data_IF_304760903962
#
_entry.id   IF_304760903962
#
_cell.length_a   1.000
_cell.length_b   1.000
_cell.length_c   1.000
_cell.angle_alpha   90.00
_cell.angle_beta   90.00
_cell.angle_gamma   90.00
#
_symmetry.space_group_name_H-M   'P 1'
#
loop_
_entity.id
_entity.type
_entity.pdbx_description
1 polymer ?
#
# COMPACT_ATOMS: atom_id res chain seq x y z
N UNK A 1 88.63 -26.09 8.62
CA UNK A 1 88.46 -25.46 7.18
C UNK A 1 88.17 -24.02 7.14
N UNK A 2 89.27 -23.19 6.71
CA UNK A 2 89.55 -21.98 6.58
C UNK A 2 88.44 -21.39 5.48
N UNK A 3 86.95 -21.10 5.62
CA UNK A 3 86.35 -20.15 4.47
C UNK A 3 87.06 -19.05 3.98
N UNK A 4 87.34 -19.11 2.72
CA UNK A 4 87.98 -18.36 2.32
C UNK A 4 87.19 -16.86 2.09
N UNK A 5 87.63 -15.61 1.97
CA UNK A 5 86.76 -14.38 2.06
C UNK A 5 86.27 -14.08 0.84
N UNK A 6 86.61 -14.63 -0.08
CA UNK A 6 85.64 -14.73 -1.48
C UNK A 6 83.93 -15.46 -1.40
N UNK A 7 84.13 -16.66 -0.65
CA UNK A 7 83.08 -17.47 -0.28
C UNK A 7 82.32 -17.23 0.82
N UNK A 8 83.01 -16.20 1.77
CA UNK A 8 82.17 -15.47 2.35
C UNK A 8 81.44 -14.10 1.97
N UNK A 9 81.97 -13.39 1.13
CA UNK A 9 81.31 -12.92 -0.26
C UNK A 9 79.66 -13.28 -0.54
N UNK A 10 80.26 -14.17 -1.16
CA UNK A 10 79.24 -15.04 -2.06
C UNK A 10 78.00 -15.77 -1.10
N UNK A 11 78.41 -16.41 0.00
CA UNK A 11 76.49 -16.34 0.65
C UNK A 11 76.57 -15.63 1.02
N UNK A 12 77.45 -13.79 1.92
CA UNK A 12 76.80 -12.83 2.41
C UNK A 12 75.47 -12.70 1.43
N UNK A 13 75.60 -12.09 -0.05
CA UNK A 13 74.96 -11.60 -1.45
C UNK A 13 73.86 -12.85 -1.46
N UNK A 14 74.04 -14.08 -1.58
CA UNK A 14 73.26 -14.93 -1.70
C UNK A 14 71.83 -14.39 -0.32
N UNK A 15 72.37 -14.48 0.37
CA UNK A 15 71.76 -14.18 1.84
C UNK A 15 70.69 -13.29 1.78
N UNK A 16 71.52 -12.02 1.37
CA UNK A 16 70.72 -10.65 1.11
C UNK A 16 69.69 -10.59 -0.18
N UNK A 17 70.07 -11.32 -1.14
CA UNK A 17 69.36 -11.67 -2.29
C UNK A 17 67.87 -12.25 -1.90
N UNK A 18 67.81 -13.85 -1.30
CA UNK A 18 66.89 -14.48 -0.37
C UNK A 18 65.75 -13.71 0.17
N UNK A 19 66.38 -12.57 1.49
CA UNK A 19 65.79 -11.85 1.79
C UNK A 19 64.96 -10.65 1.18
N UNK A 20 65.80 -9.98 -0.39
CA UNK A 20 64.95 -9.31 -1.01
C UNK A 20 63.90 -9.76 -1.92
N UNK A 21 64.14 -10.93 -2.09
CA UNK A 21 63.02 -11.89 -2.70
C UNK A 21 62.06 -11.80 -1.99
N UNK A 22 61.84 -12.29 -1.16
CA UNK A 22 61.04 -12.79 0.48
C UNK A 22 60.51 -11.53 0.77
N UNK A 23 61.07 -10.23 1.08
CA UNK A 23 60.62 -8.51 1.34
C UNK A 23 59.70 -8.03 0.58
N UNK A 24 60.28 -8.18 -0.87
CA UNK A 24 59.19 -8.17 -2.53
C UNK A 24 57.91 -9.27 -2.08
N UNK A 25 58.07 -9.88 -2.00
CA UNK A 25 56.69 -10.81 -2.02
C UNK A 25 55.94 -10.75 -1.07
N UNK A 26 56.41 -10.51 0.28
CA UNK A 26 55.43 -10.12 1.41
C UNK A 26 54.89 -8.92 1.34
N UNK A 27 55.80 -7.81 0.71
CA UNK A 27 55.16 -6.41 -0.09
C UNK A 27 54.14 -6.31 -1.20
N UNK A 28 54.19 -7.46 -1.82
CA UNK A 28 53.28 -7.58 -2.71
C UNK A 28 52.04 -8.18 -2.27
N UNK A 29 51.76 -9.36 -1.79
CA UNK A 29 50.98 -9.92 -0.95
C UNK A 29 49.76 -8.51 0.17
N UNK A 30 50.51 -7.98 0.74
CA UNK A 30 49.87 -7.31 1.70
C UNK A 30 49.07 -6.03 1.06
N UNK A 31 50.33 -5.36 -0.03
CA UNK A 31 49.34 -4.31 -1.15
C UNK A 31 48.17 -4.80 -2.20
N UNK A 32 48.04 -6.66 -2.23
CA UNK A 32 46.71 -6.81 -2.61
C UNK A 32 45.76 -6.98 -1.97
N UNK A 33 46.07 -7.61 -0.69
CA UNK A 33 45.09 -7.66 0.48
C UNK A 33 44.44 -6.53 1.40
N UNK A 34 45.31 -5.30 0.67
CA UNK A 34 44.92 -3.36 0.65
C UNK A 34 44.16 -3.12 -0.61
N UNK A 35 44.02 -3.93 -1.23
CA UNK A 35 43.67 -3.28 -2.55
C UNK A 35 41.74 -3.92 -3.02
N UNK A 36 42.21 -5.18 -2.35
CA UNK A 36 40.61 -6.24 -2.24
C UNK A 36 40.32 -5.56 -0.94
N UNK A 37 41.17 -5.49 0.48
CA UNK A 37 39.88 -4.52 1.49
C UNK A 37 39.50 -3.33 1.16
N UNK A 38 39.96 -2.53 0.32
CA UNK A 38 39.82 -1.32 0.27
C UNK A 38 38.83 -0.97 -0.82
N UNK A 39 38.81 -2.13 -1.68
CA UNK A 39 37.54 -2.78 -3.00
C UNK A 39 35.90 -3.02 -2.27
N UNK A 40 36.26 -4.19 -1.11
CA UNK A 40 35.17 -4.66 -0.07
C UNK A 40 34.63 -3.49 0.70
N UNK A 41 35.43 -2.48 1.36
CA UNK A 41 34.70 -1.63 1.71
C UNK A 41 34.08 -0.45 1.02
N UNK A 42 34.21 -0.09 -0.20
CA UNK A 42 34.19 0.77 -1.03
C UNK A 42 32.23 -0.20 -1.65
N UNK A 43 32.72 -1.55 -1.86
CA UNK A 43 31.62 -2.10 -2.09
C UNK A 43 30.29 -1.76 -0.86
N UNK A 44 30.84 -2.15 0.38
CA UNK A 44 29.86 -2.19 1.37
C UNK A 44 29.36 -0.59 1.85
N UNK A 45 30.09 0.39 1.46
CA UNK A 45 29.48 1.90 1.46
C UNK A 45 28.30 1.96 0.09
N UNK A 46 29.13 1.12 -0.95
CA UNK A 46 27.70 1.13 -1.96
C UNK A 46 26.33 0.96 -1.54
N UNK A 47 26.48 -0.58 -1.20
CA UNK A 47 25.58 -1.30 -0.68
C UNK A 47 24.61 -0.51 0.50
N UNK A 48 25.02 0.07 1.35
CA UNK A 48 25.15 0.36 2.88
C UNK A 48 23.78 1.81 2.25
N UNK A 49 24.74 3.02 1.45
CA UNK A 49 23.66 3.67 0.45
C UNK A 49 22.43 3.49 0.07
N UNK A 50 22.90 2.01 -0.65
CA UNK A 50 21.52 2.23 -1.70
C UNK A 50 20.37 1.37 -0.31
N UNK A 51 20.58 0.50 0.79
CA UNK A 51 20.05 -0.02 1.62
C UNK A 51 18.96 1.34 2.39
N UNK A 52 20.09 2.08 2.54
CA UNK A 52 19.59 3.48 3.19
C UNK A 52 18.47 4.13 2.62
N UNK A 53 18.80 4.04 1.73
CA UNK A 53 17.99 5.08 0.66
C UNK A 53 16.81 4.45 -0.09
N UNK A 54 16.44 2.95 0.28
CA UNK A 54 15.55 2.27 0.23
C UNK A 54 14.72 2.20 1.32
N UNK A 55 15.81 2.10 2.35
CA UNK A 55 14.65 2.11 3.61
C UNK A 55 13.73 3.39 3.89
N UNK A 56 14.34 4.61 3.09
CA UNK A 56 13.55 5.78 3.36
C UNK A 56 12.81 5.89 2.61
N UNK A 57 13.22 5.14 1.53
CA UNK A 57 11.51 5.42 0.26
C UNK A 57 10.48 4.37 0.84
N UNK A 58 10.72 3.39 1.54
CA UNK A 58 9.69 2.57 2.34
C UNK A 58 8.75 3.13 3.67
N UNK A 59 9.96 3.73 4.28
CA UNK A 59 9.38 4.89 5.55
C UNK A 59 8.26 5.71 4.81
N UNK A 60 8.53 6.39 3.92
CA UNK A 60 7.95 7.55 3.32
C UNK A 60 6.58 6.75 2.17
N UNK A 61 6.33 5.22 1.75
CA UNK A 61 5.42 4.84 1.31
C UNK A 61 4.43 4.47 2.63
N UNK A 62 4.88 3.73 3.44
CA UNK A 62 4.42 3.80 4.66
C UNK A 62 3.69 4.27 4.89
N UNK A 63 4.16 5.91 5.63
CA UNK A 63 3.61 6.94 6.12
C UNK A 63 2.37 7.56 5.16
N UNK A 64 2.25 7.58 3.86
CA UNK A 64 1.60 7.49 2.92
C UNK A 64 0.53 6.61 3.18
N UNK A 65 0.26 5.25 2.86
CA UNK A 65 -0.47 4.78 3.39
C UNK A 65 -1.51 4.69 4.54
N UNK A 66 -0.41 4.76 6.14
CA UNK A 66 -1.36 5.42 7.31
C UNK A 66 -2.02 6.82 7.11
N UNK A 67 -1.65 7.24 6.38
CA UNK A 67 -2.21 9.24 6.10
C UNK A 67 -3.62 8.44 5.36
N UNK A 68 -3.35 8.02 4.09
CA UNK A 68 -4.99 7.17 3.88
C UNK A 68 -5.72 6.25 4.83
N UNK A 69 -5.16 5.55 5.05
CA UNK A 69 -6.37 4.57 6.39
C UNK A 69 -6.58 5.70 7.46
N UNK A 70 -5.97 6.79 7.71
CA UNK A 70 -6.20 7.56 8.81
C UNK A 70 -7.53 8.72 8.38
N UNK A 71 -7.35 9.01 7.10
CA UNK A 71 -8.52 9.80 6.14
C UNK A 71 -9.52 8.70 5.87
N UNK A 72 -9.87 7.91 5.48
CA UNK A 72 -10.30 6.90 5.24
C UNK A 72 -11.30 6.09 6.64
N UNK A 73 -10.70 6.04 7.63
CA UNK A 73 -11.12 6.11 9.18
C UNK A 73 -11.76 7.07 9.83
N UNK A 74 -11.87 8.28 9.30
CA UNK A 74 -12.28 9.49 9.64
C UNK A 74 -13.90 9.77 8.87
N UNK A 75 -13.97 9.69 7.70
CA UNK A 75 -14.86 9.53 6.88
C UNK A 75 -15.64 8.32 7.54
N UNK A 76 -15.57 7.14 8.05
CA UNK A 76 -16.51 6.30 8.53
C UNK A 76 -16.71 6.13 9.42
N UNK A 77 -15.94 7.15 10.44
CA UNK A 77 -16.85 7.94 11.68
C UNK A 77 -18.02 8.62 11.19
N UNK A 78 -18.50 9.38 10.00
CA UNK A 78 -19.53 10.15 10.21
C UNK A 78 -20.86 9.33 10.05
N UNK A 79 -20.87 8.13 10.00
CA UNK A 79 -22.10 7.32 10.03
C UNK A 79 -21.89 6.26 11.00
N UNK A 80 -22.54 6.69 12.28
CA UNK A 80 -22.62 5.46 13.26
C UNK A 80 -23.94 5.49 13.31
N UNK A 81 -25.00 5.79 12.88
CA UNK A 81 -26.28 5.84 13.14
C UNK A 81 -27.09 5.20 12.23
N UNK A 82 -27.92 4.18 11.91
CA UNK A 82 -29.29 3.99 11.03
C UNK A 82 -30.34 4.84 10.71
N UNK A 83 -30.72 6.06 11.64
CA UNK A 83 -30.93 7.11 11.13
C UNK A 83 -30.64 8.24 10.37
N UNK A 84 -29.14 8.53 10.49
CA UNK A 84 -28.21 9.46 9.64
C UNK A 84 -28.25 8.71 8.23
N UNK A 85 -27.62 7.49 8.09
CA UNK A 85 -28.02 6.70 6.60
C UNK A 85 -29.21 7.06 5.84
N UNK A 86 -30.68 6.93 7.02
CA UNK A 86 -32.03 6.73 6.29
C UNK A 86 -31.83 8.39 5.55
N UNK A 87 -31.62 9.41 6.86
CA UNK A 87 -32.08 10.85 6.64
C UNK A 87 -31.13 11.16 4.77
N UNK A 88 -29.37 10.67 4.98
CA UNK A 88 -28.84 10.68 4.34
C UNK A 88 -29.66 10.06 2.49
N UNK A 89 -29.95 9.04 2.36
CA UNK A 89 -30.45 8.55 1.48
C UNK A 89 -31.58 9.16 1.27
N UNK A 90 -32.84 9.80 1.94
CA UNK A 90 -33.94 9.95 1.47
C UNK A 90 -33.72 11.60 0.20
N UNK A 91 -32.39 12.62 1.46
CA UNK A 91 -31.74 13.52 0.41
C UNK A 91 -31.28 13.21 -0.96
N UNK A 92 -30.80 12.28 -1.04
CA UNK A 92 -30.03 11.71 -2.21
C UNK A 92 -31.33 11.27 -3.19
N UNK A 93 -31.92 10.81 -3.09
CA UNK A 93 -33.53 10.23 -3.75
C UNK A 93 -34.16 11.85 -4.13
N UNK A 94 -34.35 12.60 -3.50
CA UNK A 94 -35.15 13.96 -2.97
C UNK A 94 -33.94 14.86 -4.68
N UNK A 95 -33.16 14.69 -4.41
CA UNK A 95 -32.05 15.57 -5.11
C UNK A 95 -31.67 15.01 -6.78
N UNK A 96 -32.00 13.36 -6.77
CA UNK A 96 -32.38 12.77 -8.06
C UNK A 96 -33.42 12.83 -8.95
N UNK A 97 -34.23 12.97 -7.88
CA UNK A 97 -36.47 13.47 -8.37
C UNK A 97 -36.80 12.04 -7.96
N UNK A 98 -36.63 11.13 -7.17
CA UNK A 98 -36.82 9.61 -7.74
C UNK A 98 -37.46 9.84 -5.49
N UNK A 99 -38.42 8.92 -5.67
CA UNK A 99 -39.10 8.47 -4.48
C UNK A 99 -38.82 7.05 -4.10
N UNK A 100 -37.98 7.31 -3.04
CA UNK A 100 -37.93 5.92 -2.22
C UNK A 100 -39.39 5.28 -1.73
N UNK A 101 -39.87 4.20 -2.12
CA UNK A 101 -41.34 3.50 -1.58
C UNK A 101 -40.51 2.57 -0.55
N UNK A 102 -39.59 2.42 -0.79
CA UNK A 102 -39.27 0.64 0.51
C UNK A 102 -38.03 1.25 0.90
N UNK A 103 -37.94 1.02 2.03
CA UNK A 103 -36.45 1.09 2.76
C UNK A 103 -36.08 0.04 3.74
N UNK A 104 -35.63 -1.22 3.63
CA UNK A 104 -35.73 -2.50 4.75
C UNK A 104 -34.08 -2.23 5.21
N UNK A 105 -33.71 -2.14 6.37
CA UNK A 105 -32.92 -2.48 7.47
C UNK A 105 -32.50 -3.90 7.76
N UNK A 106 -31.39 -5.28 7.32
CA UNK A 106 -31.42 -5.87 8.59
C UNK A 106 -30.45 -5.41 9.62
N UNK A 107 -29.92 -6.32 11.04
CA UNK A 107 -29.50 -5.97 11.98
C UNK A 107 -27.91 -5.70 11.40
N UNK A 108 -27.16 -4.86 12.07
CA UNK A 108 -25.99 -4.35 11.49
C UNK A 108 -25.39 -5.38 11.62
N UNK A 109 -24.69 -5.86 10.82
CA UNK A 109 -23.31 -6.81 10.62
C UNK A 109 -22.51 -6.98 11.49
N UNK A 110 -20.76 -7.90 11.34
CA UNK A 110 -19.80 -6.54 11.66
C UNK A 110 -18.72 -7.79 10.36
N UNK A 111 -17.99 -7.43 9.07
CA UNK A 111 -16.83 -7.52 8.66
C UNK A 111 -15.37 -6.98 8.93
N UNK A 112 -14.69 -7.82 9.14
CA UNK A 112 -12.88 -7.73 9.14
C UNK A 112 -12.79 -7.56 7.84
N UNK A 113 -11.99 -6.22 7.80
CA UNK A 113 -11.09 -5.64 6.45
C UNK A 113 -10.21 -5.19 6.53
N UNK A 114 -8.85 -5.66 6.45
CA UNK A 114 -7.47 -5.38 6.37
C UNK A 114 -7.13 -5.39 8.07
N UNK A 115 -8.27 -6.19 8.52
CA UNK A 115 -7.73 -6.45 10.24
C UNK A 115 -8.15 -5.84 11.18
N UNK A 116 -8.87 -4.76 10.54
CA UNK A 116 -10.28 -4.05 11.21
C UNK A 116 -11.63 -4.58 11.52
N UNK A 117 -12.10 -4.12 12.25
CA UNK A 117 -13.50 -5.03 12.13
C UNK A 117 -14.57 -3.75 11.98
N UNK A 118 -15.48 -3.33 10.92
CA UNK A 118 -16.49 -2.84 10.68
C UNK A 118 -17.48 -2.84 10.90
N UNK A 119 -18.79 -2.50 11.45
CA UNK A 119 -19.92 -2.87 11.65
C UNK A 119 -20.79 -2.18 9.73
N UNK A 120 -21.29 -3.48 9.48
CA UNK A 120 -21.95 -3.36 8.48
C UNK A 120 -23.65 -3.45 8.19
N UNK A 121 -23.99 -1.92 7.98
CA UNK A 121 -25.57 -2.14 7.68
C UNK A 121 -25.61 -2.29 6.12
N UNK A 122 -26.58 -3.27 5.74
CA UNK A 122 -27.50 -3.80 4.72
C UNK A 122 -28.29 -3.30 4.55
N UNK A 123 -28.63 -2.47 3.77
CA UNK A 123 -30.13 -1.57 3.18
C UNK A 123 -30.46 -2.33 1.89
N UNK A 124 -31.67 -2.52 1.97
CA UNK A 124 -32.36 -2.73 0.71
C UNK A 124 -33.57 -1.38 0.02
N UNK A 125 -32.57 -0.87 -1.32
CA UNK A 125 -33.26 0.59 -1.58
C UNK A 125 -34.39 -0.05 -2.47
N UNK A 126 -36.05 0.42 -2.40
CA UNK A 126 -36.79 0.65 -3.43
C UNK A 126 -37.12 2.04 -4.34
N UNK A 127 -36.59 2.58 -5.27
CA UNK A 127 -37.06 3.57 -5.45
C UNK A 127 -37.65 3.55 -6.72
N UNK A 128 -38.70 4.51 -7.25
CA UNK A 128 -39.44 5.07 -8.36
C UNK A 128 -39.16 6.36 -8.92
N UNK A 129 -38.83 6.28 -9.83
CA UNK A 129 -38.80 7.66 -10.85
C UNK A 129 -40.01 7.85 -12.04
N UNK A 130 -39.86 8.79 -12.29
CA UNK A 130 -40.95 9.17 -13.76
C UNK A 130 -40.06 8.18 -15.00
N UNK A 131 -38.77 8.58 -15.01
CA UNK A 131 -37.79 8.46 -16.12
C UNK A 131 -37.02 7.61 -15.95
N UNK A 132 -35.81 6.52 -16.54
CA UNK A 132 -35.04 6.04 -16.12
C UNK A 132 -33.61 7.04 -15.89
N UNK A 133 -33.65 7.93 -16.21
CA UNK A 133 -32.12 8.66 -16.43
C UNK A 133 -31.80 8.95 -14.75
N UNK A 134 -33.02 9.43 -14.09
CA UNK A 134 -33.43 9.76 -12.60
C UNK A 134 -32.66 8.72 -11.77
N UNK A 135 -33.10 7.49 -11.98
CA UNK A 135 -33.11 6.29 -11.36
C UNK A 135 -31.55 5.56 -11.11
N UNK A 136 -30.79 6.27 -12.38
CA UNK A 136 -29.35 6.23 -13.17
C UNK A 136 -29.15 6.84 -12.44
N UNK A 137 -28.98 8.60 -12.00
CA UNK A 137 -28.76 9.57 -11.52
C UNK A 137 -28.60 9.59 -10.14
N UNK A 138 -29.55 8.69 -9.32
CA UNK A 138 -29.91 8.32 -8.13
C UNK A 138 -28.77 6.82 -7.96
N UNK A 139 -28.70 6.35 -8.54
CA UNK A 139 -27.37 5.10 -8.40
C UNK A 139 -25.85 5.57 -8.05
N UNK A 140 -25.56 6.79 -9.49
CA UNK A 140 -24.93 7.45 -9.21
C UNK A 140 -24.25 8.48 -8.10
N UNK A 141 -25.45 9.22 -7.77
CA UNK A 141 -25.17 9.62 -6.37
C UNK A 141 -24.19 9.53 -5.73
N UNK A 142 -25.44 8.02 -5.45
CA UNK A 142 -25.07 7.20 -4.16
C UNK A 142 -23.93 6.69 -3.97
N UNK A 143 -23.04 6.13 -5.37
CA UNK A 143 -22.23 5.70 -5.02
C UNK A 143 -20.91 7.18 -4.93
N UNK A 144 -21.21 8.08 -5.02
CA UNK A 144 -20.23 9.47 -4.75
C UNK A 144 -20.41 10.02 -3.88
N UNK A 145 -21.40 9.98 -3.16
CA UNK A 145 -21.74 10.87 -1.75
C UNK A 145 -21.52 9.72 -0.72
N UNK A 146 -21.37 8.49 -0.97
CA UNK A 146 -20.70 7.80 0.63
C UNK A 146 -19.86 7.17 -0.05
N UNK A 147 -18.57 7.55 0.42
CA UNK A 147 -17.21 7.22 -0.15
C UNK A 147 -17.33 5.05 0.67
N UNK A 148 -18.12 4.89 1.85
CA UNK A 148 -18.39 3.47 2.36
C UNK A 148 -19.70 2.77 1.77
N UNK A 149 -19.92 3.14 0.42
CA UNK A 149 -20.88 1.83 0.16
C UNK A 149 -20.56 1.04 -0.88
N UNK A 150 -20.86 0.06 -0.82
CA UNK A 150 -20.79 -0.58 -1.88
C UNK A 150 -22.29 -1.57 -2.39
N UNK A 151 -22.45 -1.44 -3.78
CA UNK A 151 -23.22 -1.67 -4.21
C UNK A 151 -23.41 -3.27 -4.40
N UNK A 152 -23.95 -3.97 -3.78
CA UNK A 152 -23.97 -5.64 -4.54
C UNK A 152 -24.73 -5.69 -5.44
N UNK A 153 -26.28 -4.60 -5.72
CA UNK A 153 -26.87 -5.86 -6.57
C UNK A 153 -27.80 -4.23 -7.42
N UNK A 154 -27.76 -4.47 -8.34
CA UNK A 154 -28.34 -3.39 -8.85
C UNK A 154 -29.49 -3.91 -10.06
N UNK A 155 -31.15 -4.01 -9.71
CA UNK A 155 -31.89 -4.44 -10.48
C UNK A 155 -33.16 -3.01 -10.87
N UNK A 156 -33.06 -3.10 -12.13
CA UNK A 156 -33.86 -1.92 -12.76
C UNK A 156 -35.05 -2.74 -13.71
N UNK A 157 -36.26 -1.98 -13.39
CA UNK A 157 -37.44 -2.62 -13.94
C UNK A 157 -37.67 -0.89 -14.32
N UNK A 158 -38.34 -1.23 -15.85
CA UNK A 158 -38.53 0.09 -16.64
C UNK A 158 -40.06 -0.21 -16.59
N UNK A 159 -40.80 0.73 -16.37
CA UNK A 159 -42.38 0.81 -16.36
C UNK A 159 -42.93 1.04 -18.28
N UNK A 160 -43.79 0.19 -18.12
CA UNK A 160 -44.72 0.65 -19.63
C UNK A 160 -45.55 1.78 -19.64
N UNK A 161 -45.48 2.53 -20.35
CA UNK A 161 -46.14 3.63 -20.83
C UNK A 161 -46.70 4.71 -20.24
N UNK A 162 -47.41 4.26 -19.11
CA UNK A 162 -47.51 5.45 -17.92
C UNK A 162 -47.10 4.84 -16.68
N UNK A 163 -46.13 3.52 -16.51
CA UNK A 163 -45.86 2.95 -15.30
C UNK A 163 -44.89 3.67 -14.84
N UNK A 164 -44.10 4.60 -13.42
CA UNK A 164 -43.14 4.59 -13.39
C UNK A 164 -42.21 3.39 -13.19
N UNK A 165 -41.03 4.05 -13.42
CA UNK A 165 -39.95 2.74 -13.35
C UNK A 165 -39.21 2.83 -12.43
N UNK A 166 -38.66 1.77 -11.95
CA UNK A 166 -38.41 1.25 -10.47
C UNK A 166 -37.00 0.67 -10.67
N UNK A 167 -36.05 0.71 -9.19
CA UNK A 167 -34.99 0.69 -9.11
C UNK A 167 -34.75 0.19 -7.76
N UNK A 168 -33.88 -1.35 -7.53
CA UNK A 168 -34.06 -2.21 -6.30
C UNK A 168 -32.91 -2.06 -6.37
N UNK A 169 -32.12 -1.67 -5.22
CA UNK A 169 -30.31 -1.62 -4.86
C UNK A 169 -30.44 -2.07 -3.55
N UNK A 170 -29.33 -3.28 -3.24
CA UNK A 170 -28.69 -3.92 -2.29
C UNK A 170 -27.30 -3.01 -2.00
N UNK A 171 -27.15 -2.75 -0.85
CA UNK A 171 -25.80 -1.95 -0.59
C UNK A 171 -25.71 -2.75 0.84
N UNK A 172 -24.17 -2.34 1.06
CA UNK A 172 -23.58 -2.29 1.78
C UNK A 172 -23.06 -1.22 2.34
N UNK A 173 -22.92 -0.72 3.80
CA UNK A 173 -22.97 0.72 4.46
C UNK A 173 -21.68 0.03 5.39
N UNK A 174 -20.25 0.51 5.29
CA UNK A 174 -19.41 0.24 6.47
C UNK A 174 -18.95 1.46 7.74
N UNK A 175 -19.33 1.20 8.56
CA UNK A 175 -19.39 2.36 9.46
C UNK A 175 -18.30 1.66 10.55
N UNK A 176 -17.56 2.44 11.07
CA UNK A 176 -16.34 2.24 12.21
C UNK A 176 -16.89 2.02 13.51
#
# INVERSE_FOLDING_TARGET
MKIGKTTQWILLIGIFAILLVSASVAYGRQQAEQSELSSSIAQANQDFTKYSAEKKDLESQRRAANSRIASAQSEFRQYTESIEINEALFELAEDAGVTITTLLFSLPGEEKLGGTTYRVFSPVVTAEGEVLPELLLFSKKLSESFSTVAIESVKIEAGESEEKSKIVLELKIYAY
#
